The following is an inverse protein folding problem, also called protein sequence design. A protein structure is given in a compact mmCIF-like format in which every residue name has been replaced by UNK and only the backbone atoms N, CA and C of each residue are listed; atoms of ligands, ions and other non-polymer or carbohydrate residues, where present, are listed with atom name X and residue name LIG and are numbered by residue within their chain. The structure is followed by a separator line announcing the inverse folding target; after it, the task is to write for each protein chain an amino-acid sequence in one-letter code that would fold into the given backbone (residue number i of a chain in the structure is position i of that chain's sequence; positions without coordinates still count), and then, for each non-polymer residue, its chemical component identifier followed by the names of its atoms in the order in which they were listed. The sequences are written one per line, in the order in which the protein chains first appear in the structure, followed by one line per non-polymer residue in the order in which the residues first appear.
data_IF_955970988919
#
_entry.id   IF_955970988919
#
_cell.length_a   1.000
_cell.length_b   1.000
_cell.length_c   1.000
_cell.angle_alpha   90.00
_cell.angle_beta   90.00
_cell.angle_gamma   90.00
#
_symmetry.space_group_name_H-M   'P 1'
#
loop_
_entity.id
_entity.type
_entity.pdbx_description
1 polymer ?
#
# COMPACT_ATOMS: atom_id res chain seq x y z
N UNK A 1 -9.50 54.93 3.92
CA UNK A 1 -8.48 55.33 3.31
C UNK A 1 -8.10 54.49 2.69
N UNK A 2 -7.76 55.23 0.87
CA UNK A 2 -7.34 53.83 -0.37
C UNK A 2 -5.94 53.20 -0.47
N UNK A 3 -6.00 52.16 -0.37
CA UNK A 3 -4.73 51.40 -0.47
C UNK A 3 -3.88 52.37 -1.60
N UNK A 4 -2.88 53.03 -1.37
CA UNK A 4 -2.02 53.27 -2.88
C UNK A 4 -1.89 51.58 -3.70
N UNK A 5 -1.85 51.84 -4.46
CA UNK A 5 -2.24 50.87 -5.72
C UNK A 5 -0.84 50.27 -6.04
N UNK A 6 0.19 51.18 -5.75
CA UNK A 6 1.60 50.36 -5.90
C UNK A 6 2.49 49.68 -4.68
N UNK A 7 1.49 49.80 -3.82
CA UNK A 7 2.33 49.61 -1.92
C UNK A 7 1.58 47.83 -2.09
N UNK A 8 0.38 47.91 -2.74
CA UNK A 8 -0.35 46.54 -3.01
C UNK A 8 0.38 45.69 -4.18
N UNK A 9 1.11 46.58 -4.84
CA UNK A 9 1.75 45.68 -6.06
C UNK A 9 3.14 45.19 -5.25
N UNK A 10 3.75 45.79 -4.74
CA UNK A 10 5.30 45.60 -4.13
C UNK A 10 4.74 44.48 -2.87
N UNK A 11 3.89 44.40 -1.69
CA UNK A 11 3.43 43.64 -1.19
C UNK A 11 2.80 42.28 -1.94
N UNK A 12 2.05 42.37 -2.99
CA UNK A 12 2.16 41.17 -3.73
C UNK A 12 3.35 40.34 -4.62
N UNK A 13 4.24 41.22 -4.75
CA UNK A 13 5.50 40.62 -5.17
C UNK A 13 6.44 39.91 -4.60
N UNK A 14 6.27 40.76 -2.47
CA UNK A 14 6.82 40.14 -1.75
C UNK A 14 6.07 38.77 -1.37
N UNK A 15 4.95 38.57 -1.31
CA UNK A 15 4.39 37.25 -1.28
C UNK A 15 4.49 36.40 -2.02
N UNK A 16 4.61 36.66 -3.45
CA UNK A 16 4.29 35.82 -4.42
C UNK A 16 6.02 35.04 -4.39
N UNK A 17 6.92 35.43 -3.90
CA UNK A 17 8.45 35.07 -3.85
C UNK A 17 8.35 34.33 -2.87
N UNK A 18 7.81 34.64 -1.75
CA UNK A 18 7.62 33.67 -0.72
C UNK A 18 7.07 32.39 -0.68
N UNK A 19 5.55 32.58 -1.40
CA UNK A 19 4.99 31.38 -1.62
C UNK A 19 5.79 30.38 -2.85
N UNK A 20 6.40 30.98 -3.72
CA UNK A 20 7.27 30.29 -4.68
C UNK A 20 8.21 29.52 -3.89
N UNK A 21 9.27 30.10 -3.14
CA UNK A 21 10.30 29.76 -2.10
C UNK A 21 9.65 28.16 -1.29
N UNK A 22 8.38 28.52 -0.70
CA UNK A 22 7.94 27.66 0.53
C UNK A 22 7.23 26.25 -0.77
N UNK A 23 6.75 26.20 -1.76
CA UNK A 23 6.57 25.65 -2.47
C UNK A 23 7.21 24.92 -3.56
N UNK A 24 8.95 25.39 -3.47
CA UNK A 24 10.07 24.72 -4.22
C UNK A 24 10.10 23.74 -2.75
N UNK A 25 10.14 24.04 -1.75
CA UNK A 25 10.80 23.08 -0.37
C UNK A 25 10.04 22.30 -0.07
N UNK A 26 8.44 22.47 -0.37
CA UNK A 26 7.16 20.98 -0.31
C UNK A 26 7.77 20.41 -1.13
N UNK A 27 7.95 20.49 -2.49
CA UNK A 27 8.62 19.75 -3.42
C UNK A 27 9.52 18.95 -3.35
N UNK A 28 10.88 19.32 -2.74
CA UNK A 28 11.86 18.90 -2.27
C UNK A 28 11.35 17.89 -1.43
N UNK A 29 10.77 18.22 -0.16
CA UNK A 29 10.29 16.86 1.35
C UNK A 29 9.08 16.27 0.33
N UNK A 30 8.89 16.07 -0.51
CA UNK A 30 7.82 15.21 -1.32
C UNK A 30 8.47 14.49 -2.11
N UNK A 31 9.32 14.87 -2.61
CA UNK A 31 10.39 14.27 -3.34
C UNK A 31 11.28 12.70 -2.11
N UNK A 32 11.97 13.85 -1.22
CA UNK A 32 11.96 12.92 -0.33
C UNK A 32 11.47 11.69 0.25
N UNK A 33 10.67 12.25 0.77
CA UNK A 33 9.30 11.11 1.04
C UNK A 33 8.73 10.12 -0.04
N UNK A 34 8.60 10.60 -1.14
CA UNK A 34 8.41 9.52 -2.88
C UNK A 34 9.29 8.64 -2.54
N UNK A 35 10.53 9.13 -2.75
CA UNK A 35 11.77 8.31 -2.73
C UNK A 35 11.50 7.37 -1.56
N UNK A 36 11.62 7.81 0.31
CA UNK A 36 11.98 6.71 1.04
C UNK A 36 10.59 5.78 0.95
N UNK A 37 9.54 5.86 0.66
CA UNK A 37 8.74 5.27 0.88
C UNK A 37 8.57 3.71 -0.38
N UNK A 38 9.15 4.78 -1.40
CA UNK A 38 9.24 3.59 -2.66
C UNK A 38 10.49 2.67 -2.40
N UNK A 39 11.75 2.93 -1.65
CA UNK A 39 12.49 2.07 -0.88
C UNK A 39 12.36 1.07 -0.13
N UNK A 40 12.18 1.90 1.04
CA UNK A 40 11.44 0.81 2.00
C UNK A 40 9.81 0.47 2.17
N UNK A 41 9.08 0.70 1.42
CA UNK A 41 7.80 0.40 1.76
C UNK A 41 7.24 -0.17 0.22
N UNK A 42 8.14 -0.87 -0.07
CA UNK A 42 7.87 -2.18 -1.35
C UNK A 42 6.79 -3.44 -0.81
N UNK A 43 6.35 -3.44 0.20
CA UNK A 43 5.82 -4.29 0.56
C UNK A 43 4.44 -4.81 1.13
N UNK A 44 3.98 -4.13 -0.13
CA UNK A 44 2.63 -4.12 -1.06
C UNK A 44 1.54 -3.21 0.06
N UNK A 45 1.97 -1.92 0.69
CA UNK A 45 0.70 -0.91 1.81
C UNK A 45 0.81 0.15 0.67
N UNK A 46 -0.67 0.63 0.73
CA UNK A 46 -1.54 1.55 0.24
C UNK A 46 -2.40 2.14 1.73
N UNK A 47 -2.38 3.36 0.86
CA UNK A 47 -3.15 4.21 2.16
C UNK A 47 -3.34 5.47 1.33
N UNK A 48 -4.48 6.01 1.80
CA UNK A 48 -5.18 7.36 0.69
C UNK A 48 -5.29 8.38 2.42
N UNK A 49 -5.39 9.59 2.15
CA UNK A 49 -5.66 10.56 3.01
C UNK A 49 -7.20 10.94 2.92
N UNK A 50 -7.97 11.71 3.86
CA UNK A 50 -9.16 12.01 3.41
C UNK A 50 -9.24 13.10 2.51
N UNK A 51 -10.69 13.68 1.81
CA UNK A 51 -10.78 14.04 0.73
C UNK A 51 -10.06 15.78 0.78
N UNK A 52 -8.93 16.12 -0.19
CA UNK A 52 -8.62 17.84 0.25
C UNK A 52 -9.45 18.70 -0.70
N UNK A 53 -9.72 17.97 -1.73
CA UNK A 53 -11.30 18.63 -2.57
C UNK A 53 -11.95 17.89 -2.66
N UNK A 54 -13.59 18.39 -3.10
CA UNK A 54 -14.66 17.30 -3.25
C UNK A 54 -15.67 18.64 -3.81
N UNK A 55 -15.88 18.03 -5.18
CA UNK A 55 -17.44 18.84 -5.73
C UNK A 55 -18.14 18.11 -6.07
N UNK A 56 -19.41 18.70 -6.12
CA UNK A 56 -20.78 17.66 -7.06
C UNK A 56 -20.65 18.27 -8.44
N UNK A 57 -20.84 17.13 -9.00
CA UNK A 57 -21.29 16.59 -10.42
C UNK A 57 -22.62 16.53 -10.90
N UNK A 58 -22.46 16.40 -12.23
CA UNK A 58 -23.68 15.55 -13.06
C UNK A 58 -23.33 14.71 -13.74
N UNK A 59 -23.43 13.42 -13.68
CA UNK A 59 -23.41 12.27 -14.60
C UNK A 59 -23.68 13.14 -15.75
N UNK A 60 -23.56 12.37 -17.11
CA UNK A 60 -23.87 12.09 -18.20
C UNK A 60 -25.98 11.87 -18.98
N UNK A 61 -26.09 10.69 -17.69
CA UNK A 61 -27.41 10.50 -17.50
C UNK A 61 -28.31 11.07 -16.44
N UNK A 62 -27.72 12.31 -15.88
CA UNK A 62 -28.52 13.34 -15.02
C UNK A 62 -28.41 13.09 -13.57
N UNK A 63 -27.65 11.20 -13.21
CA UNK A 63 -27.23 11.60 -11.56
C UNK A 63 -27.03 12.43 -10.96
N UNK A 64 -26.74 12.82 -10.10
CA UNK A 64 -25.51 13.91 -9.05
C UNK A 64 -24.12 12.95 -8.80
N UNK A 65 -23.34 13.28 -9.16
CA UNK A 65 -22.02 12.53 -8.84
C UNK A 65 -20.98 13.21 -7.74
N UNK A 66 -20.08 12.95 -6.75
CA UNK A 66 -19.62 13.58 -5.90
C UNK A 66 -18.02 12.84 -6.18
N UNK A 67 -17.43 14.05 -7.15
CA UNK A 67 -15.58 14.02 -7.34
C UNK A 67 -15.33 14.29 -5.95
N UNK A 68 -14.44 13.14 -5.67
CA UNK A 68 -13.54 13.38 -4.29
C UNK A 68 -12.11 13.05 -4.78
N UNK A 69 -11.18 14.04 -4.46
CA UNK A 69 -9.04 14.44 -4.53
C UNK A 69 -8.55 14.17 -3.74
N UNK A 70 -7.82 12.71 -3.13
CA UNK A 70 -7.39 12.31 -2.32
C UNK A 70 -5.66 12.27 -2.48
N UNK A 71 -4.72 12.45 -1.81
CA UNK A 71 -3.46 12.36 -1.43
C UNK A 71 -3.11 10.98 -1.16
N UNK A 72 -2.73 9.93 -2.10
CA UNK A 72 -2.14 8.71 -2.04
C UNK A 72 -0.93 8.21 -2.03
N UNK A 73 -0.90 7.17 -1.67
CA UNK A 73 0.57 6.19 -1.40
C UNK A 73 0.09 4.97 -1.95
N UNK A 74 0.75 4.55 -3.30
CA UNK A 74 0.53 3.19 -3.78
C UNK A 74 0.75 2.94 -5.48
N UNK A 75 0.26 1.81 -6.00
CA UNK A 75 0.39 1.94 -7.37
C UNK A 75 0.21 3.04 -7.94
N UNK A 76 1.01 3.65 -8.66
CA UNK A 76 0.74 4.83 -9.87
C UNK A 76 1.57 4.38 -11.04
N UNK A 77 0.91 4.07 -12.19
CA UNK A 77 1.56 4.09 -13.49
C UNK A 77 3.14 2.79 -13.06
N UNK A 78 2.35 2.11 -12.74
CA UNK A 78 3.26 0.96 -12.53
C UNK A 78 4.01 0.13 -11.85
N UNK A 79 4.30 1.78 -10.50
CA UNK A 79 5.31 1.52 -9.44
C UNK A 79 4.29 2.34 -8.08
N UNK A 80 5.37 1.94 -6.97
CA UNK A 80 4.92 2.52 -5.96
C UNK A 80 5.61 3.93 -5.66
N UNK A 81 4.19 4.70 -5.33
CA UNK A 81 4.21 6.06 -5.49
C UNK A 81 3.54 6.53 -4.76
N UNK A 82 3.81 8.41 -4.03
CA UNK A 82 2.47 9.53 -3.72
C UNK A 82 1.75 9.92 -5.47
N UNK A 83 1.17 9.60 -5.43
CA UNK A 83 -0.05 10.41 -6.35
C UNK A 83 -1.21 10.91 -6.09
N UNK A 84 -2.00 11.79 -6.80
CA UNK A 84 -3.46 12.16 -6.52
C UNK A 84 -4.41 10.62 -6.96
N UNK A 85 -4.92 10.63 -6.04
CA UNK A 85 -6.52 9.67 -6.47
C UNK A 85 -7.54 10.67 -6.38
N UNK A 86 -8.08 10.72 -7.51
CA UNK A 86 -9.37 11.12 -7.98
C UNK A 86 -10.64 10.53 -8.29
N UNK A 87 -11.25 10.48 -7.27
CA UNK A 87 -12.24 9.31 -7.33
C UNK A 87 -13.17 10.14 -7.81
N UNK A 88 -14.73 9.71 -8.50
CA UNK A 88 -16.31 9.90 -8.73
C UNK A 88 -17.28 8.90 -8.58
N UNK A 89 -17.64 9.10 -7.29
CA UNK A 89 -18.55 8.01 -6.74
C UNK A 89 -20.32 9.06 -7.24
N UNK A 90 -21.11 7.19 -7.21
CA UNK A 90 -22.27 7.77 -7.39
C UNK A 90 -22.78 7.47 -5.96
N UNK A 91 -24.37 7.51 -5.67
CA UNK A 91 -24.57 6.98 -4.89
C UNK A 91 -25.28 5.49 -4.70
N UNK A 92 -24.74 4.84 -3.57
CA UNK A 92 -25.59 3.34 -4.00
C UNK A 92 -26.82 3.13 -4.14
N UNK A 93 -27.42 2.35 -4.52
CA UNK A 93 -28.70 1.53 -5.06
C UNK A 93 -29.90 1.51 -3.51
N UNK A 94 -30.34 2.48 -3.20
CA UNK A 94 -31.49 2.88 -2.18
C UNK A 94 -30.43 3.47 -0.80
N UNK A 95 -29.14 4.31 -1.27
CA UNK A 95 -28.24 5.07 -0.18
C UNK A 95 -28.49 6.30 -0.62
N UNK A 96 -28.83 7.06 0.47
CA UNK A 96 -27.86 8.76 0.15
C UNK A 96 -26.41 9.14 0.31
N UNK A 97 -26.06 8.14 0.42
CA UNK A 97 -24.63 8.33 0.24
C UNK A 97 -23.80 7.98 -0.66
N UNK A 98 -23.12 8.59 -1.00
CA UNK A 98 -21.99 8.50 -1.89
C UNK A 98 -20.55 7.42 -1.97
N UNK A 99 -21.14 6.19 -2.06
CA UNK A 99 -20.34 5.02 -1.74
C UNK A 99 -19.66 4.16 -2.78
N UNK A 100 -20.56 4.08 -3.95
CA UNK A 100 -19.88 3.62 -5.40
C UNK A 100 -19.07 4.47 -5.66
N UNK A 101 -17.95 3.98 -6.36
CA UNK A 101 -16.91 4.31 -7.33
C UNK A 101 -16.98 4.01 -9.05
N UNK A 102 -17.61 5.05 -9.55
CA UNK A 102 -18.00 4.80 -11.14
C UNK A 102 -16.55 5.40 -11.74
N UNK A 103 -15.53 5.98 -11.61
CA UNK A 103 -14.58 5.99 -12.35
C UNK A 103 -12.97 6.63 -11.38
N UNK A 104 -12.09 6.26 -11.23
CA UNK A 104 -10.64 6.25 -10.69
C UNK A 104 -9.48 6.72 -11.34
N UNK A 105 -9.36 7.60 -11.45
CA UNK A 105 -7.73 8.45 -11.79
C UNK A 105 -6.54 8.70 -10.37
N UNK A 106 -5.23 7.69 -11.18
CA UNK A 106 -3.99 7.94 -10.98
C UNK A 106 -3.31 8.76 -11.52
N UNK A 107 -2.78 9.81 -10.82
CA UNK A 107 -2.64 11.15 -11.29
C UNK A 107 -0.70 10.79 -10.57
N UNK A 108 0.07 10.69 -10.95
CA UNK A 108 1.23 10.18 -10.36
C UNK A 108 2.18 11.85 -10.06
N UNK A 109 2.52 12.22 -8.46
CA UNK A 109 2.60 13.38 -7.90
C UNK A 109 3.34 14.29 -9.10
N UNK A 110 4.51 13.68 -9.75
CA UNK A 110 5.37 14.49 -10.48
C UNK A 110 4.31 15.79 -11.24
N UNK A 111 3.68 14.81 -12.37
CA UNK A 111 2.59 15.34 -13.51
C UNK A 111 1.81 15.86 -12.97
N UNK A 112 1.25 15.82 -11.25
CA UNK A 112 0.08 16.78 -10.96
C UNK A 112 0.36 18.39 -10.99
N UNK A 113 -0.60 19.15 -11.34
CA UNK A 113 -0.74 20.86 -11.54
C UNK A 113 -0.20 21.39 -10.04
N UNK A 114 0.34 22.82 -10.18
CA UNK A 114 0.86 23.30 -9.22
C UNK A 114 -0.24 23.14 -8.39
N UNK A 115 -1.36 24.00 -8.91
CA UNK A 115 -2.50 24.01 -7.46
C UNK A 115 -2.83 22.89 -6.68
N UNK A 116 -2.75 21.53 -7.48
CA UNK A 116 -3.28 20.30 -6.82
C UNK A 116 -1.97 19.79 -5.58
N UNK A 117 -0.56 20.57 -5.79
CA UNK A 117 0.61 20.01 -5.40
C UNK A 117 0.00 20.99 -3.98
N UNK A 118 -0.03 22.33 -4.26
CA UNK A 118 -0.69 22.99 -2.70
C UNK A 118 -1.78 22.34 -2.18
N UNK A 119 -2.72 22.09 -2.46
CA UNK A 119 -3.64 21.79 -1.85
C UNK A 119 -3.56 20.24 -0.69
N UNK A 120 -3.03 19.77 -1.69
CA UNK A 120 -2.81 17.81 -0.93
C UNK A 120 -1.54 18.23 -0.57
N UNK A 121 -0.53 19.15 -0.62
CA UNK A 121 0.89 18.78 0.47
C UNK A 121 0.06 18.56 1.85
N UNK A 122 -0.70 19.42 2.28
CA UNK A 122 -1.26 19.62 3.33
C UNK A 122 -2.07 18.26 4.31
N UNK A 123 -2.01 17.42 3.31
CA UNK A 123 -2.33 15.87 3.73
C UNK A 123 -0.82 14.94 3.99
N UNK A 124 -0.09 15.08 3.81
CA UNK A 124 0.94 14.38 3.44
C UNK A 124 1.02 13.90 4.57
N UNK A 125 1.26 14.75 6.11
CA UNK A 125 1.28 14.24 7.59
C UNK A 125 0.27 13.03 7.70
N UNK A 126 -0.75 13.25 7.62
CA UNK A 126 -1.91 12.49 7.43
C UNK A 126 -1.82 11.28 6.98
N UNK A 127 -1.42 11.32 5.30
CA UNK A 127 -0.93 9.80 4.92
C UNK A 127 0.19 9.11 5.46
N UNK A 128 0.82 9.75 6.14
CA UNK A 128 2.42 9.35 6.49
C UNK A 128 1.68 8.37 7.83
N UNK A 129 1.32 9.51 9.14
CA UNK A 129 0.23 8.90 9.85
C UNK A 129 -0.17 7.47 9.43
N UNK A 130 -1.11 7.25 8.74
CA UNK A 130 -2.02 5.84 8.19
C UNK A 130 -1.24 5.20 7.71
N UNK A 131 0.02 5.00 7.14
CA UNK A 131 0.83 4.67 6.14
C UNK A 131 1.53 3.87 7.65
N UNK A 132 2.50 4.66 8.78
CA UNK A 132 2.75 3.85 9.68
C UNK A 132 1.65 2.45 10.52
N UNK A 133 0.52 3.13 10.73
CA UNK A 133 -0.37 2.21 11.37
C UNK A 133 -1.12 1.11 10.50
N UNK A 134 -0.77 1.15 9.43
CA UNK A 134 -0.82 -0.09 8.82
C UNK A 134 0.10 -1.21 8.37
N UNK A 135 1.36 -0.33 8.24
CA UNK A 135 2.75 -1.16 8.21
C UNK A 135 2.83 -1.79 9.76
N UNK A 136 2.77 -1.35 11.22
CA UNK A 136 2.22 -1.51 11.60
C UNK A 136 1.15 -3.32 12.08
N UNK A 137 -0.06 -2.65 11.67
CA UNK A 137 -0.71 -3.91 11.53
C UNK A 137 -0.31 -5.31 10.86
N UNK A 138 0.03 -4.76 9.80
CA UNK A 138 0.90 -5.72 9.08
C UNK A 138 2.04 -6.18 9.31
N UNK A 139 2.45 -5.63 10.32
CA UNK A 139 3.81 -6.57 10.89
C UNK A 139 3.31 -7.52 12.00
N UNK A 140 2.32 -7.12 12.97
CA UNK A 140 1.37 -7.90 14.26
C UNK A 140 0.64 -9.23 13.28
N UNK A 141 0.14 -8.72 11.97
CA UNK A 141 -0.78 -9.76 11.33
C UNK A 141 0.06 -10.71 11.03
N UNK A 142 1.20 -10.52 10.66
CA UNK A 142 2.49 -11.58 9.22
C UNK A 142 3.24 -12.16 11.13
N UNK A 143 3.52 -11.71 11.96
CA UNK A 143 3.91 -12.41 13.17
C UNK A 143 2.91 -13.55 13.41
N UNK A 144 1.75 -12.83 13.88
CA UNK A 144 0.79 -14.26 14.99
C UNK A 144 1.01 -15.27 13.84
N UNK A 145 0.53 -14.55 12.02
CA UNK A 145 0.76 -16.16 11.18
C UNK A 145 1.84 -17.14 11.19
N UNK A 146 3.20 -16.11 11.10
CA UNK A 146 4.37 -17.14 11.18
C UNK A 146 4.45 -17.55 12.44
N UNK A 147 3.79 -17.81 13.57
CA UNK A 147 3.38 -18.48 14.76
C UNK A 147 2.40 -19.59 14.80
N UNK A 148 1.43 -19.09 14.05
CA UNK A 148 0.37 -20.03 13.47
C UNK A 148 0.81 -21.40 12.55
N UNK A 149 2.39 -20.79 11.49
CA UNK A 149 2.33 -21.73 10.77
C UNK A 149 3.27 -22.56 11.24
N UNK A 150 4.36 -22.07 11.94
CA UNK A 150 5.00 -22.69 12.89
C UNK A 150 4.49 -23.98 13.74
N UNK A 151 3.31 -23.45 14.48
CA UNK A 151 2.49 -24.81 14.97
C UNK A 151 2.12 -25.61 14.14
N UNK A 152 1.64 -25.50 13.48
CA UNK A 152 0.87 -26.09 12.05
C UNK A 152 1.69 -27.25 11.60
N UNK A 153 3.19 -26.80 11.30
CA UNK A 153 4.44 -27.45 10.97
C UNK A 153 4.87 -28.47 12.22
N UNK A 154 4.44 -28.17 13.30
CA UNK A 154 5.34 -28.97 14.77
C UNK A 154 4.38 -29.81 14.34
N UNK A 155 2.82 -29.81 14.95
CA UNK A 155 1.63 -30.72 14.95
C UNK A 155 2.09 -31.52 13.51
N UNK A 156 2.23 -31.32 12.20
CA UNK A 156 2.55 -32.09 10.94
C UNK A 156 3.29 -32.92 11.18
N UNK A 157 4.53 -32.19 11.59
CA UNK A 157 5.73 -33.33 11.55
C UNK A 157 5.77 -34.32 13.22
N UNK A 158 4.94 -34.20 14.01
CA UNK A 158 4.99 -34.89 15.33
C UNK A 158 3.75 -35.75 14.70
N UNK A 159 2.97 -36.04 13.60
CA UNK A 159 1.86 -36.90 13.13
C UNK A 159 2.91 -37.55 12.23
N UNK A 160 3.82 -37.05 11.69
CA UNK A 160 5.01 -38.38 10.82
C UNK A 160 5.79 -39.27 11.25
N UNK A 161 5.88 -38.26 12.57
CA UNK A 161 6.66 -39.98 13.30
C UNK A 161 6.79 -40.59 14.57
N UNK A 162 4.89 -40.23 14.69
CA UNK A 162 4.60 -41.06 15.44
C UNK A 162 3.96 -42.52 15.38
N UNK A 163 3.89 -42.87 13.90
CA UNK A 163 2.75 -44.15 13.57
C UNK A 163 4.48 -45.38 13.36
N UNK A 164 5.16 -45.72 14.29
CA UNK A 164 5.71 -46.74 14.53
C UNK A 164 5.71 -47.16 15.76
N UNK A 165 4.12 -47.73 15.72
CA UNK A 165 4.19 -49.19 17.07
C UNK A 165 5.42 -50.27 16.98
N UNK A 166 6.29 -50.70 17.69
CA UNK A 166 6.79 -51.37 17.63
C UNK A 166 6.03 -53.48 17.85
N UNK A 167 5.83 -53.55 17.39
CA UNK A 167 5.24 -54.70 17.14
C UNK A 167 6.21 -56.24 17.16
N UNK A 168 6.84 -56.05 18.76
CA UNK A 168 7.97 -57.08 19.47
C UNK A 168 6.57 -58.38 19.64
N UNK A 169 6.52 -59.33 19.05
CA UNK A 169 6.42 -60.35 19.02
C UNK A 169 7.04 -61.74 18.50
N UNK A 170 7.50 -62.49 18.84
CA UNK A 170 8.68 -63.71 18.89
C UNK A 170 8.29 -64.47 17.83
N UNK A 171 9.02 -65.25 16.78
CA UNK A 171 9.29 -66.28 16.72
C UNK A 171 9.80 -66.46 14.97
N UNK A 172 10.97 -67.12 15.01
CA UNK A 172 11.64 -67.51 13.58
C UNK A 172 13.15 -67.48 13.28
N UNK A 173 13.78 -68.79 13.62
CA UNK A 173 15.17 -68.82 13.27
C UNK A 173 15.50 -68.98 11.79
N UNK A 174 16.57 -67.78 11.49
CA UNK A 174 16.95 -68.35 10.02
C UNK A 174 18.12 -67.21 9.77
N UNK A 175 19.03 -67.88 9.19
CA UNK A 175 20.68 -67.35 9.25
C UNK A 175 20.18 -66.59 7.70
N UNK A 176 20.86 -65.66 7.42
CA UNK A 176 21.09 -65.30 6.00
C UNK A 176 22.30 -64.14 6.07
N UNK A 177 23.47 -64.27 5.77
CA UNK A 177 24.57 -63.45 5.36
C UNK A 177 24.39 -62.48 4.18
N UNK A 178 24.79 -61.35 4.90
CA UNK A 178 24.86 -60.02 3.23
C UNK A 178 25.49 -58.67 3.68
N UNK A 179 26.17 -57.91 3.50
CA UNK A 179 26.64 -56.72 3.28
C UNK A 179 26.69 -56.15 2.21
N UNK A 180 25.71 -54.90 1.87
CA UNK A 180 27.24 -53.69 2.08
C UNK A 180 25.66 -52.44 1.91
N UNK A 181 26.11 -51.41 2.37
CA UNK A 181 24.96 -49.46 1.80
C UNK A 181 25.65 -49.61 0.83
N UNK A 182 24.76 -48.70 -0.05
CA UNK A 182 25.21 -47.78 -1.12
C UNK A 182 24.25 -46.65 -1.98
N UNK A 183 24.75 -45.78 -1.47
CA UNK A 183 24.01 -44.12 -1.42
C UNK A 183 23.36 -44.04 -2.96
N UNK A 184 22.60 -43.09 -3.43
CA UNK A 184 21.84 -42.14 -4.30
C UNK A 184 20.78 -41.72 -4.05
N UNK A 185 20.10 -40.83 -3.60
CA UNK A 185 20.19 -39.44 -4.27
C UNK A 185 19.23 -38.94 -4.95
N UNK A 186 18.15 -38.46 -5.21
CA UNK A 186 17.32 -37.26 -5.48
C UNK A 186 17.37 -37.71 -7.09
N UNK A 187 16.58 -38.03 -7.94
CA UNK A 187 15.79 -37.27 -9.18
C UNK A 187 14.91 -36.49 -9.18
N UNK A 188 15.05 -34.94 -9.64
CA UNK A 188 14.44 -33.90 -10.04
C UNK A 188 13.24 -34.41 -11.81
N UNK A 189 12.70 -34.56 -11.46
CA UNK A 189 11.88 -34.64 -12.88
C UNK A 189 10.77 -33.47 -13.00
N UNK A 190 11.30 -32.36 -14.19
CA UNK A 190 10.16 -31.76 -14.95
C UNK A 190 11.78 -31.29 -15.98
N UNK A 191 11.18 -30.62 -17.19
CA UNK A 191 9.67 -30.33 -17.72
C UNK A 191 9.53 -31.16 -19.41
N UNK A 192 8.41 -31.10 -19.88
CA UNK A 192 8.28 -30.83 -21.42
C UNK A 192 7.02 -29.28 -21.34
#
# INVERSE_FOLDING_TARGET
MAHEPRTDLDSLRVIVAQLNGALSEASGVVQDVDRYLAEEFDIGVWAISRPFDSQRGTGADGRELLISSHLAYGKAAGRNRLHILAATLDRGEGSDQFTQIVSEERIPWPLCPREIKLHSFAMLPELLGTLAAKAEEIAAQTSRTSETVRQLLETMGRHSYGSTEPALVTNGVGTGVGADPDAGLFRRSRPR
#
